data_IF_584199341818
#
_entry.id   IF_584199341818
#
_cell.length_a   1.000
_cell.length_b   1.000
_cell.length_c   1.000
_cell.angle_alpha   90.00
_cell.angle_beta   90.00
_cell.angle_gamma   90.00
#
_symmetry.space_group_name_H-M   'P 1'
#
loop_
_entity.id
_entity.type
_entity.pdbx_description
1 polymer ?
#
# COMPACT_ATOMS: atom_id res chain seq x y z
N UNK A 1 -25.28 11.19 25.14
CA UNK A 1 -23.65 10.80 24.96
C UNK A 1 -23.47 11.91 23.75
N UNK A 2 -22.86 12.34 23.86
CA UNK A 2 -22.35 13.12 22.53
C UNK A 2 -21.40 12.94 21.49
N UNK A 3 -21.59 13.24 19.97
CA UNK A 3 -21.68 12.79 19.23
C UNK A 3 -20.31 13.14 18.55
N UNK A 4 -19.24 12.43 18.14
CA UNK A 4 -17.95 12.78 18.21
C UNK A 4 -17.47 13.51 16.66
N UNK A 5 -16.60 14.52 16.36
CA UNK A 5 -16.41 15.13 15.35
C UNK A 5 -16.26 14.55 13.73
N UNK A 6 -16.89 14.55 12.90
CA UNK A 6 -16.91 14.09 11.88
C UNK A 6 -15.81 14.12 11.26
N UNK A 7 -14.55 14.81 11.35
CA UNK A 7 -13.38 14.63 11.12
C UNK A 7 -12.93 13.21 11.34
N UNK A 8 -13.06 13.25 12.81
CA UNK A 8 -12.54 11.87 13.86
C UNK A 8 -13.27 11.16 13.38
N UNK A 9 -14.84 11.15 13.25
CA UNK A 9 -15.35 9.58 12.95
C UNK A 9 -14.61 8.83 11.39
N UNK A 10 -14.60 10.29 10.69
CA UNK A 10 -14.16 9.61 9.00
C UNK A 10 -12.65 8.74 9.02
N UNK A 11 -11.55 9.48 9.86
CA UNK A 11 -10.45 8.65 10.10
C UNK A 11 -10.67 7.19 10.47
N UNK A 12 -11.45 6.98 11.62
CA UNK A 12 -11.63 5.72 12.17
C UNK A 12 -12.88 4.68 11.15
N UNK A 13 -13.14 5.32 10.36
CA UNK A 13 -14.06 4.81 9.49
C UNK A 13 -12.90 4.35 8.05
N UNK A 14 -11.84 5.41 7.67
CA UNK A 14 -10.70 5.22 6.66
C UNK A 14 -9.94 3.91 7.03
N UNK A 15 -9.81 4.04 8.39
CA UNK A 15 -8.94 2.81 8.82
C UNK A 15 -10.02 1.43 8.53
N UNK A 16 -11.30 1.72 8.72
CA UNK A 16 -11.51 0.02 7.99
C UNK A 16 -12.18 -0.16 6.94
N UNK A 17 -12.19 0.80 6.18
CA UNK A 17 -12.42 0.79 4.69
C UNK A 17 -11.29 0.04 4.23
N UNK A 18 -9.96 0.92 4.67
CA UNK A 18 -8.96 0.08 3.93
C UNK A 18 -8.49 -0.68 4.53
N UNK A 19 -8.64 -1.51 5.61
CA UNK A 19 -8.03 -2.29 5.91
C UNK A 19 -8.97 -3.79 5.18
N UNK A 20 -10.48 -3.44 5.14
CA UNK A 20 -11.45 -4.64 4.57
C UNK A 20 -10.92 -4.61 3.17
N UNK A 21 -10.39 -3.41 2.26
CA UNK A 21 -9.74 -3.14 1.30
C UNK A 21 -8.81 -4.48 0.67
N UNK A 22 -7.74 -4.22 1.75
CA UNK A 22 -6.12 -4.89 1.96
C UNK A 22 -6.43 -6.00 2.21
N UNK A 23 -7.54 -6.93 3.05
CA UNK A 23 -7.66 -7.85 3.03
C UNK A 23 -8.79 -9.03 2.59
N UNK A 24 -9.74 -8.09 1.46
CA UNK A 24 -10.43 -8.63 0.73
C UNK A 24 -11.48 -9.35 1.52
N UNK A 25 -11.67 -8.60 2.51
CA UNK A 25 -13.15 -9.49 3.82
C UNK A 25 -13.65 -8.22 4.45
N UNK A 26 -14.63 -8.26 4.55
CA UNK A 26 -15.74 -7.39 5.22
C UNK A 26 -15.63 -7.53 6.62
N UNK A 27 -15.06 -8.87 7.09
CA UNK A 27 -15.04 -9.06 8.52
C UNK A 27 -13.50 -8.98 8.86
N UNK A 28 -12.92 -7.85 9.97
CA UNK A 28 -11.71 -7.78 10.26
C UNK A 28 -11.49 -7.79 11.71
N UNK A 29 -10.71 -8.62 11.91
CA UNK A 29 -9.98 -8.41 13.13
C UNK A 29 -9.27 -7.42 13.75
N UNK A 30 -9.41 -6.67 14.73
CA UNK A 30 -8.62 -5.27 14.86
C UNK A 30 -8.58 -4.79 16.54
N UNK A 31 -7.21 -4.26 16.72
CA UNK A 31 -7.02 -4.45 18.11
C UNK A 31 -6.89 -2.86 17.92
N UNK A 32 -6.92 -2.71 19.69
CA UNK A 32 -7.76 -1.14 20.04
C UNK A 32 -5.62 -0.60 19.83
N UNK A 33 -4.85 -1.33 19.76
CA UNK A 33 -3.29 -0.98 19.47
C UNK A 33 -3.19 -0.50 18.01
N UNK A 34 -3.55 -1.25 17.12
CA UNK A 34 -3.95 -0.92 15.75
C UNK A 34 -4.43 0.63 15.47
N UNK A 35 -5.57 0.68 15.95
CA UNK A 35 -6.48 1.56 15.31
C UNK A 35 -6.15 2.97 16.08
N UNK A 36 -4.81 2.73 17.19
CA UNK A 36 -4.31 4.01 18.21
C UNK A 36 -3.51 4.50 17.28
N UNK A 37 -2.61 3.73 16.59
CA UNK A 37 -1.18 3.81 16.20
C UNK A 37 -1.30 4.59 14.84
N UNK A 38 -2.40 3.82 14.18
CA UNK A 38 -2.84 4.64 12.56
C UNK A 38 -3.57 5.78 12.51
N UNK A 39 -4.76 6.01 13.43
CA UNK A 39 -5.66 7.07 13.45
C UNK A 39 -4.63 8.21 14.17
N UNK A 40 -3.69 7.96 15.48
CA UNK A 40 -3.21 8.75 15.95
C UNK A 40 -4.29 9.66 16.99
N UNK A 41 -5.21 8.87 17.80
CA UNK A 41 -6.41 9.25 17.77
C UNK A 41 -6.54 8.69 19.35
N UNK A 42 -6.88 9.57 20.66
CA UNK A 42 -6.93 9.05 21.98
C UNK A 42 -7.60 7.63 21.92
N UNK A 43 -7.70 6.65 22.75
CA UNK A 43 -8.99 5.30 22.96
C UNK A 43 -9.82 5.95 23.29
N UNK A 44 -10.24 6.64 24.15
CA UNK A 44 -11.76 7.38 24.31
C UNK A 44 -12.10 7.68 23.01
N UNK A 45 -11.43 8.37 22.35
CA UNK A 45 -11.99 8.86 20.79
C UNK A 45 -12.33 7.97 20.13
N UNK A 46 -11.66 7.01 20.02
CA UNK A 46 -11.53 5.81 19.07
C UNK A 46 -12.77 5.29 19.75
N UNK A 47 -13.10 4.81 21.10
CA UNK A 47 -14.12 3.93 21.54
C UNK A 47 -15.61 4.51 20.80
N UNK A 48 -15.73 5.73 21.35
CA UNK A 48 -16.30 6.78 20.62
C UNK A 48 -17.19 6.80 19.72
N UNK A 49 -15.79 7.36 18.81
CA UNK A 49 -16.21 6.78 17.38
C UNK A 49 -16.83 5.48 16.64
N UNK A 50 -16.02 4.40 17.31
CA UNK A 50 -16.41 3.05 16.84
C UNK A 50 -18.31 2.73 17.48
N UNK A 51 -18.14 3.37 18.81
CA UNK A 51 -19.99 3.45 19.04
C UNK A 51 -20.68 4.28 18.06
N UNK A 52 -20.32 5.15 17.54
CA UNK A 52 -20.93 6.28 16.29
C UNK A 52 -21.35 5.49 15.18
N UNK A 53 -20.28 4.91 14.85
CA UNK A 53 -19.90 4.30 13.82
C UNK A 53 -21.07 2.69 13.72
N UNK A 54 -21.14 2.07 14.81
CA UNK A 54 -21.93 1.02 15.37
C UNK A 54 -23.61 1.27 14.98
N UNK A 55 -23.51 2.66 15.75
CA UNK A 55 -24.54 3.06 15.89
C UNK A 55 -25.14 3.76 14.32
N UNK A 56 -25.09 4.07 13.60
CA UNK A 56 -24.86 4.24 12.07
C UNK A 56 -24.49 3.27 11.36
N UNK A 57 -24.60 2.11 11.54
CA UNK A 57 -25.07 0.44 11.00
C UNK A 57 -24.12 0.58 9.87
N UNK A 58 -23.29 1.19 10.23
CA UNK A 58 -21.91 1.01 8.94
C UNK A 58 -20.82 -0.04 9.61
N UNK A 59 -20.27 -0.30 11.06
CA UNK A 59 -20.28 -1.36 11.72
C UNK A 59 -20.82 -1.90 12.43
N UNK A 60 -20.25 -3.75 13.09
CA UNK A 60 -21.49 -4.20 13.30
C UNK A 60 -20.06 -5.38 13.88
N UNK A 61 -20.27 -5.34 15.32
CA UNK A 61 -19.31 -6.19 16.28
C UNK A 61 -19.71 -7.13 16.04
N UNK A 62 -18.93 -8.65 15.36
CA UNK A 62 -19.44 -9.98 15.49
C UNK A 62 -18.50 -10.86 16.43
N UNK A 63 -17.88 -10.67 16.71
CA UNK A 63 -17.03 -10.86 17.98
C UNK A 63 -16.16 -10.12 19.14
N UNK A 64 -17.14 -9.95 20.34
CA UNK A 64 -16.83 -9.04 21.34
C UNK A 64 -15.35 -9.35 21.59
N UNK A 65 -14.84 -10.44 21.38
CA UNK A 65 -13.50 -10.82 21.88
C UNK A 65 -13.51 -11.55 23.16
N UNK A 66 -12.15 -11.02 24.05
CA UNK A 66 -12.07 -11.22 25.21
C UNK A 66 -10.64 -9.64 25.76
N UNK A 67 -10.60 -10.02 27.01
CA UNK A 67 -9.29 -8.69 27.37
C UNK A 67 -8.10 -9.25 26.87
N UNK A 68 -8.28 -10.19 26.23
CA UNK A 68 -6.69 -10.76 25.44
C UNK A 68 -7.14 -11.01 24.15
N UNK A 69 -8.16 -11.15 23.36
CA UNK A 69 -8.20 -11.69 22.27
C UNK A 69 -8.71 -9.88 21.76
N UNK A 70 -8.41 -9.69 20.38
CA UNK A 70 -9.14 -8.71 19.30
C UNK A 70 -10.80 -8.94 19.42
N UNK A 71 -11.10 -7.25 19.17
CA UNK A 71 -12.71 -7.69 18.83
C UNK A 71 -12.54 -7.74 17.03
N UNK A 72 -13.67 -8.63 16.58
CA UNK A 72 -14.08 -9.01 15.20
C UNK A 72 -14.97 -7.73 14.83
N UNK A 73 -14.68 -7.11 13.97
CA UNK A 73 -15.76 -6.11 13.33
C UNK A 73 -15.73 -6.20 11.89
N UNK A 74 -17.00 -6.25 11.83
CA UNK A 74 -18.14 -6.39 10.30
C UNK A 74 -18.80 -4.95 9.90
N UNK A 75 -17.51 -4.32 9.05
CA UNK A 75 -17.42 -3.33 7.92
C UNK A 75 -18.59 -3.68 6.73
N UNK A 76 -19.61 -3.05 7.43
CA UNK A 76 -20.87 -2.92 6.35
C UNK A 76 -20.34 -1.54 5.69
N UNK A 77 -19.61 -1.98 4.64
CA UNK A 77 -19.90 -0.59 3.19
C UNK A 77 -21.28 -0.62 2.74
N UNK A 78 -22.08 0.34 3.73
CA UNK A 78 -23.45 0.67 2.97
C UNK A 78 -23.44 1.37 1.60
N UNK A 79 -23.90 0.74 0.60
CA UNK A 79 -23.73 1.55 -0.29
C UNK A 79 -24.38 2.81 -0.20
N UNK A 80 -24.34 3.97 0.54
CA UNK A 80 -24.88 5.02 0.35
C UNK A 80 -25.55 5.68 -0.49
N UNK A 81 -26.86 5.86 -0.41
CA UNK A 81 -27.90 6.54 -1.86
C UNK A 81 -26.82 7.42 -2.64
N UNK A 82 -25.76 7.67 -1.58
CA UNK A 82 -24.43 9.10 -1.87
C UNK A 82 -23.55 8.64 -2.01
N UNK A 83 -22.84 7.28 -2.35
CA UNK A 83 -21.99 6.98 -2.52
C UNK A 83 -21.29 7.75 -4.02
N UNK A 84 -20.06 8.67 -4.33
CA UNK A 84 -19.71 9.74 -5.59
C UNK A 84 -20.26 8.78 -6.46
N UNK A 85 -21.08 9.29 -7.42
CA UNK A 85 -21.64 8.53 -8.33
C UNK A 85 -20.52 8.63 -9.26
N UNK A 86 -19.36 7.79 -9.00
CA UNK A 86 -18.26 8.27 -10.51
C UNK A 86 -19.21 7.65 -11.53
N UNK A 87 -18.89 8.76 -12.39
CA UNK A 87 -19.62 8.75 -13.99
C UNK A 87 -18.86 8.21 -14.63
N UNK A 88 -20.05 7.00 -15.51
CA UNK A 88 -19.17 6.30 -16.04
C UNK A 88 -17.76 6.93 -17.22
N UNK A 89 -17.64 7.77 -17.48
CA UNK A 89 -16.64 8.60 -17.84
C UNK A 89 -15.70 8.81 -17.23
N UNK A 90 -15.93 9.16 -15.67
CA UNK A 90 -14.44 9.13 -14.36
C UNK A 90 -13.84 7.73 -14.49
N UNK A 91 -14.79 6.80 -14.63
CA UNK A 91 -14.75 4.94 -14.78
C UNK A 91 -13.45 4.90 -15.66
N UNK A 92 -14.07 5.37 -16.94
CA UNK A 92 -13.22 5.39 -18.01
C UNK A 92 -11.91 5.77 -18.44
N UNK A 93 -11.99 7.23 -17.90
CA UNK A 93 -10.66 8.15 -17.80
C UNK A 93 -9.73 7.19 -16.69
N UNK A 94 -10.38 6.80 -15.68
CA UNK A 94 -8.96 6.04 -14.84
C UNK A 94 -8.83 4.65 -15.13
N UNK A 95 -9.58 4.28 -15.84
CA UNK A 95 -9.37 2.88 -16.56
C UNK A 95 -8.28 2.65 -17.42
N UNK A 96 -8.31 3.97 -18.28
CA UNK A 96 -7.10 4.62 -19.14
C UNK A 96 -5.78 4.84 -18.57
N UNK A 97 -6.33 5.67 -17.84
CA UNK A 97 -4.62 5.63 -16.83
C UNK A 97 -3.75 4.31 -15.68
N UNK A 98 -5.14 3.80 -15.60
CA UNK A 98 -4.35 2.45 -15.22
C UNK A 98 -3.77 1.66 -16.16
N UNK A 99 -4.54 1.53 -17.32
CA UNK A 99 -3.82 0.70 -18.43
C UNK A 99 -2.27 1.45 -19.28
N UNK A 100 -2.44 3.19 -19.02
CA UNK A 100 -1.11 3.91 -19.47
C UNK A 100 -0.12 3.14 -18.25
N UNK A 101 -0.26 3.22 -16.84
CA UNK A 101 0.23 3.10 -16.18
C UNK A 101 1.17 1.47 -15.45
N UNK A 102 -0.29 0.29 -16.17
CA UNK A 102 0.64 -0.56 -16.33
C UNK A 102 1.41 -1.10 -17.41
N UNK A 103 0.93 -0.47 -18.82
CA UNK A 103 1.79 -0.11 -19.69
C UNK A 103 3.77 0.23 -19.61
N UNK A 104 3.23 1.24 -19.02
CA UNK A 104 5.18 2.05 -17.99
C UNK A 104 5.66 1.20 -17.25
N UNK A 105 4.53 0.36 -16.42
CA UNK A 105 5.20 -0.44 -15.46
C UNK A 105 6.45 -1.61 -16.16
N UNK A 106 5.10 -2.42 -16.90
CA UNK A 106 6.36 -3.56 -17.98
C UNK A 106 7.38 -2.67 -18.66
N UNK A 107 7.18 -2.26 -19.18
CA UNK A 107 8.54 -0.98 -20.37
C UNK A 107 9.62 -0.70 -18.64
N UNK A 108 9.67 -0.51 -17.86
CA UNK A 108 10.55 -0.20 -17.05
C UNK A 108 11.13 -1.52 -16.86
N UNK A 109 10.17 -2.58 -16.53
CA UNK A 109 10.98 -3.59 -15.80
C UNK A 109 11.38 -4.45 -16.99
N UNK A 110 11.01 -4.22 -18.58
CA UNK A 110 11.81 -5.02 -19.27
C UNK A 110 13.27 -4.16 -19.26
N UNK A 111 13.32 -2.97 -19.12
CA UNK A 111 14.44 -2.01 -19.17
C UNK A 111 15.64 -2.28 -17.98
N UNK A 112 14.75 -2.29 -16.41
CA UNK A 112 15.83 -3.21 -15.87
C UNK A 112 16.36 -4.43 -16.08
N UNK A 113 15.18 -5.60 -16.62
CA UNK A 113 16.15 -6.80 -16.55
C UNK A 113 17.19 -6.64 -18.10
N UNK A 114 17.15 -5.40 -18.68
CA UNK A 114 18.35 -5.06 -19.64
C UNK A 114 19.07 -4.48 -19.28
N UNK A 115 19.29 -3.84 -18.22
CA UNK A 115 20.24 -3.23 -17.40
C UNK A 115 20.91 -4.14 -16.74
N UNK A 116 20.24 -4.85 -15.79
CA UNK A 116 20.52 -6.13 -15.18
C UNK A 116 21.37 -6.89 -16.01
N UNK A 117 20.89 -7.30 -17.03
CA UNK A 117 22.21 -8.39 -18.57
C UNK A 117 23.27 -7.71 -18.38
N UNK A 118 23.21 -6.28 -18.84
CA UNK A 118 24.57 -5.30 -19.54
C UNK A 118 25.35 -5.40 -17.96
N UNK A 119 24.72 -5.55 -16.37
CA UNK A 119 25.57 -5.18 -15.90
C UNK A 119 26.74 -6.67 -15.25
N UNK A 120 26.04 -7.80 -15.90
CA UNK A 120 26.35 -8.76 -15.19
C UNK A 120 27.69 -9.37 -16.05
N UNK A 121 27.22 -8.99 -17.58
CA UNK A 121 28.18 -8.83 -18.58
C UNK A 121 29.81 -8.12 -18.20
N UNK A 122 29.59 -7.01 -17.51
CA UNK A 122 30.23 -6.22 -17.57
C UNK A 122 31.15 -6.40 -16.28
N UNK A 123 30.36 -7.17 -15.15
CA UNK A 123 31.08 -7.90 -14.08
C UNK A 123 31.59 -9.06 -14.33
N UNK A 124 31.26 -9.95 -15.25
CA UNK A 124 31.68 -10.77 -16.03
C UNK A 124 33.27 -10.50 -16.91
N UNK A 125 33.51 -9.00 -17.32
CA UNK A 125 34.22 -8.73 -18.04
C UNK A 125 35.95 -8.17 -17.13
N UNK A 126 34.86 -7.41 -16.20
CA UNK A 126 36.04 -7.11 -14.78
C UNK A 126 36.12 -8.11 -14.10
N UNK A 127 36.04 -9.60 -13.87
CA UNK A 127 36.15 -10.60 -13.07
C UNK A 127 37.46 -11.26 -13.58
N UNK A 128 37.18 -10.77 -15.02
CA UNK A 128 38.44 -11.47 -15.31
C UNK A 128 40.24 -10.56 -16.18
N UNK A 129 39.72 -9.08 -15.39
CA UNK A 129 40.98 -8.40 -15.60
C UNK A 129 42.12 -8.50 -14.19
N UNK A 130 43.23 -8.63 -14.85
CA UNK A 130 44.24 -8.97 -14.08
C UNK A 130 44.91 -7.71 -13.13
N UNK A 131 45.02 -7.17 -14.49
CA UNK A 131 45.80 -5.93 -13.50
C UNK A 131 45.74 -4.48 -14.53
N UNK A 132 45.37 -3.12 -14.40
CA UNK A 132 45.12 -1.73 -14.52
C UNK A 132 46.49 -1.05 -14.33
N UNK A 133 46.73 -0.33 -16.09
CA UNK A 133 47.88 0.60 -16.10
C UNK A 133 47.28 1.65 -16.50
N UNK A 134 47.73 3.10 -15.69
CA UNK A 134 47.37 4.13 -16.67
C UNK A 134 48.52 4.23 -17.39
N UNK A 135 48.63 4.62 -18.24
CA UNK A 135 50.06 4.92 -19.46
C UNK A 135 50.23 6.85 -19.94
N UNK A 136 48.86 7.27 -19.68
CA UNK A 136 48.46 8.85 -19.86
C UNK A 136 47.47 8.74 -19.09
N UNK A 137 46.90 10.25 -19.18
CA UNK A 137 45.65 10.67 -19.10
C UNK A 137 44.24 9.90 -19.06
N UNK A 138 44.56 9.88 -20.82
CA UNK A 138 43.48 9.47 -21.78
C UNK A 138 43.67 7.91 -22.04
N UNK A 139 44.80 6.94 -21.32
CA UNK A 139 45.16 6.10 -21.96
C UNK A 139 45.55 5.14 -20.92
N UNK A 140 44.74 3.71 -20.94
CA UNK A 140 44.59 2.80 -19.78
C UNK A 140 44.70 1.27 -20.74
N UNK A 141 45.55 0.74 -19.93
CA UNK A 141 45.98 -0.56 -20.43
C UNK A 141 45.34 -1.73 -19.59
N UNK A 142 44.66 -2.54 -20.08
CA UNK A 142 43.79 -3.56 -19.16
C UNK A 142 44.23 -4.95 -19.81
N UNK A 143 45.27 -5.76 -19.13
CA UNK A 143 45.52 -6.98 -19.09
C UNK A 143 44.38 -7.87 -18.37
N UNK A 144 43.58 -8.61 -18.85
CA UNK A 144 42.61 -9.83 -19.14
C UNK A 144 43.55 -11.49 -18.45
N UNK A 145 43.15 -12.18 -18.20
CA UNK A 145 43.06 -13.25 -18.17
C UNK A 145 42.54 -14.40 -19.39
N UNK A 146 43.12 -14.87 -20.05
CA UNK A 146 42.94 -15.33 -21.24
C UNK A 146 41.49 -16.33 -20.95
N UNK A 147 40.35 -16.41 -21.72
CA UNK A 147 39.34 -17.45 -21.45
C UNK A 147 39.91 -18.69 -22.18
#
# INVERSE_FOLDING_TARGET
MGKVKENTLRKVEDFFVRETAMRGSSEIQVTMEDLRRETKLSLVTIYKAIDDLIDGGKLTVTDMGTRRSPRMYRYRSSPGPEGPRINAGEMAEVAKALEELVHELAVKDQVIEALRTKLTALESQESQVLYRLRVSEDTEVIVRKKS
#
